data_IF_275097621396
#
_entry.id   IF_275097621396
#
_cell.length_a   1.000
_cell.length_b   1.000
_cell.length_c   1.000
_cell.angle_alpha   90.00
_cell.angle_beta   90.00
_cell.angle_gamma   90.00
#
_symmetry.space_group_name_H-M   'P 1'
#
loop_
_entity.id
_entity.type
_entity.pdbx_description
1 polymer ?
#
# COMPACT_ATOMS: atom_id res chain seq x y z
N UNK A 1 26.96 -8.07 -15.49
CA UNK A 1 26.35 -6.63 -14.71
C UNK A 1 25.20 -6.51 -15.03
N UNK A 2 24.14 -6.54 -14.25
CA UNK A 2 22.78 -6.57 -14.72
C UNK A 2 22.13 -5.74 -13.82
N UNK A 3 21.25 -4.95 -14.61
CA UNK A 3 20.65 -3.77 -14.23
C UNK A 3 19.72 -3.62 -13.24
N UNK A 4 19.67 -3.48 -12.01
CA UNK A 4 18.55 -2.97 -10.97
C UNK A 4 17.41 -2.04 -11.27
N UNK A 5 16.57 -2.69 -12.59
CA UNK A 5 15.31 -2.19 -13.20
C UNK A 5 13.62 -1.71 -12.33
N UNK A 6 13.90 -2.67 -11.64
CA UNK A 6 12.47 -2.19 -10.60
C UNK A 6 11.74 -1.43 -9.99
N UNK A 7 13.12 -0.90 -9.23
CA UNK A 7 13.22 0.21 -7.94
C UNK A 7 13.03 1.55 -8.47
N UNK A 8 13.68 1.16 -9.49
CA UNK A 8 13.60 3.12 -9.96
C UNK A 8 12.32 3.49 -10.86
N UNK A 9 11.63 2.75 -11.34
CA UNK A 9 10.18 2.90 -11.91
C UNK A 9 9.35 3.37 -11.33
N UNK A 10 9.25 2.54 -9.60
CA UNK A 10 8.15 2.86 -8.96
C UNK A 10 8.60 4.43 -7.72
N UNK A 11 9.87 4.97 -7.93
CA UNK A 11 10.83 5.64 -7.58
C UNK A 11 10.42 6.83 -8.48
N UNK A 12 10.74 6.61 -9.84
CA UNK A 12 10.40 7.69 -10.88
C UNK A 12 8.89 8.20 -10.62
N UNK A 13 8.07 7.18 -10.52
CA UNK A 13 6.80 7.86 -10.09
C UNK A 13 6.01 9.05 -9.02
N UNK A 14 7.22 8.52 -8.00
CA UNK A 14 7.17 9.81 -7.01
C UNK A 14 7.69 11.37 -7.39
N UNK A 15 9.15 10.91 -8.45
CA UNK A 15 9.86 11.76 -8.99
C UNK A 15 8.93 13.07 -10.11
N UNK A 16 7.81 12.44 -10.87
CA UNK A 16 7.43 13.38 -11.96
C UNK A 16 6.00 13.91 -11.67
N UNK A 17 6.00 14.37 -10.26
CA UNK A 17 4.33 14.85 -9.95
C UNK A 17 4.86 16.34 -8.99
N UNK A 18 5.76 17.36 -9.97
CA UNK A 18 5.59 18.43 -9.41
C UNK A 18 6.41 19.58 -10.09
N UNK A 19 5.47 20.08 -11.61
CA UNK A 19 5.88 21.10 -12.55
C UNK A 19 5.12 22.15 -12.85
N UNK A 20 4.77 22.95 -11.35
CA UNK A 20 4.05 24.09 -11.67
C UNK A 20 3.34 24.99 -10.47
N UNK A 21 3.91 25.62 -9.92
CA UNK A 21 3.40 26.64 -8.80
C UNK A 21 4.58 26.94 -7.43
N UNK A 22 5.20 27.80 -8.07
CA UNK A 22 5.64 29.09 -6.64
C UNK A 22 4.66 29.38 -6.21
N UNK A 23 4.71 29.79 -5.19
CA UNK A 23 4.08 31.49 -4.58
C UNK A 23 4.62 31.14 -3.47
N UNK A 24 5.25 32.61 -2.77
CA UNK A 24 6.29 32.92 -1.40
C UNK A 24 5.56 33.24 -1.00
N UNK A 25 5.69 33.42 0.53
CA UNK A 25 5.62 33.85 1.88
C UNK A 25 4.07 33.96 2.26
N UNK A 26 4.06 34.12 3.71
CA UNK A 26 4.92 35.09 4.63
C UNK A 26 4.43 34.20 6.02
N UNK A 27 5.55 34.55 7.04
CA UNK A 27 5.39 34.49 8.70
C UNK A 27 4.58 35.20 8.95
N UNK A 28 4.56 35.05 10.13
CA UNK A 28 3.22 35.21 11.62
C UNK A 28 2.47 34.71 11.35
N UNK A 29 1.10 34.37 12.65
CA UNK A 29 1.52 34.85 14.33
C UNK A 29 0.93 34.17 14.85
N UNK A 30 1.54 34.75 16.53
CA UNK A 30 1.25 34.19 17.59
C UNK A 30 0.11 33.77 18.62
N UNK A 31 -0.13 33.47 19.07
CA UNK A 31 -1.44 33.17 19.85
C UNK A 31 -2.81 33.18 19.61
N UNK A 32 -3.06 32.19 20.75
CA UNK A 32 -4.48 32.29 21.31
C UNK A 32 -4.22 31.43 22.41
N UNK A 33 -3.88 31.52 23.79
CA UNK A 33 -4.46 31.23 24.85
C UNK A 33 -5.88 31.62 25.46
N UNK A 34 -6.33 30.61 25.61
CA UNK A 34 -7.82 30.62 26.48
C UNK A 34 -8.80 31.55 26.68
N UNK A 35 -9.92 31.32 26.70
CA UNK A 35 -10.72 31.02 27.45
C UNK A 35 -12.16 30.63 27.14
N UNK A 36 -12.70 29.55 27.49
CA UNK A 36 -14.45 29.00 27.91
C UNK A 36 -14.41 28.48 28.86
N UNK A 37 -15.06 28.78 30.34
CA UNK A 37 -15.15 27.90 31.23
C UNK A 37 -16.67 27.86 31.79
N UNK A 38 -17.04 26.33 32.46
CA UNK A 38 -18.56 26.65 33.41
C UNK A 38 -18.97 25.42 33.14
N UNK A 39 -18.23 24.19 33.86
CA UNK A 39 -19.22 23.15 34.85
C UNK A 39 -19.95 22.32 34.36
N UNK A 40 -19.14 20.86 34.19
CA UNK A 40 -20.15 19.60 34.85
C UNK A 40 -21.36 19.27 34.39
N UNK A 41 -21.23 17.83 34.10
CA UNK A 41 -21.21 16.53 34.95
C UNK A 41 -20.20 15.58 34.99
N UNK A 42 -20.13 15.20 35.32
CA UNK A 42 -18.74 13.55 36.02
C UNK A 42 -18.92 12.71 34.99
N UNK A 43 -18.23 13.34 33.61
CA UNK A 43 -18.30 12.34 32.66
C UNK A 43 -16.70 12.73 32.35
N UNK A 44 -15.60 11.91 32.08
CA UNK A 44 -14.19 12.11 31.27
C UNK A 44 -14.76 12.35 30.30
N UNK A 45 -14.43 13.70 29.41
CA UNK A 45 -15.06 14.30 28.31
C UNK A 45 -14.24 13.90 27.67
N UNK A 46 -14.73 12.84 26.25
CA UNK A 46 -14.48 12.03 25.36
C UNK A 46 -12.70 12.36 24.54
N UNK A 47 -13.13 13.69 24.45
CA UNK A 47 -11.44 14.61 23.88
C UNK A 47 -10.35 13.83 24.97
N UNK A 48 -10.71 14.24 26.54
CA UNK A 48 -9.86 14.06 27.09
C UNK A 48 -9.03 12.29 27.29
N UNK A 49 -10.40 11.61 27.28
CA UNK A 49 -10.09 10.05 26.97
C UNK A 49 -8.87 10.09 25.51
N UNK A 50 -9.67 10.62 24.44
CA UNK A 50 -8.91 10.85 22.94
C UNK A 50 -7.33 10.75 23.06
N UNK A 51 -7.06 12.01 23.95
CA UNK A 51 -5.87 12.51 23.81
C UNK A 51 -4.53 11.73 24.77
N UNK A 52 -5.46 10.74 25.63
CA UNK A 52 -5.14 10.09 27.11
C UNK A 52 -4.55 8.51 26.33
N UNK A 53 -5.48 8.23 25.53
CA UNK A 53 -5.32 6.77 25.08
C UNK A 53 -4.73 6.66 24.23
N UNK A 54 -3.70 5.89 23.82
CA UNK A 54 -2.82 5.26 23.10
C UNK A 54 -3.73 3.91 22.17
N UNK A 55 -3.62 4.01 20.77
CA UNK A 55 -4.34 3.04 20.05
C UNK A 55 -2.98 2.24 19.32
N UNK A 56 -3.65 1.19 19.85
CA UNK A 56 -2.66 -0.38 18.96
C UNK A 56 -2.66 -0.36 17.51
N UNK A 57 -1.24 0.24 16.95
CA UNK A 57 -1.02 0.63 15.58
C UNK A 57 -1.66 -1.16 15.18
N UNK A 58 -1.35 -2.18 15.11
CA UNK A 58 -1.57 -3.66 14.69
C UNK A 58 -3.38 -3.32 14.79
N UNK A 59 -3.97 -2.94 15.61
CA UNK A 59 -5.43 -3.26 15.51
C UNK A 59 -6.03 -2.07 14.30
N UNK A 60 -5.35 -1.01 14.41
CA UNK A 60 -5.74 -0.09 13.06
C UNK A 60 -5.20 -0.96 11.30
N UNK A 61 -3.51 -1.31 11.32
CA UNK A 61 -3.50 -2.23 10.24
C UNK A 61 -4.31 -3.31 9.88
N UNK A 62 -4.70 -4.04 10.88
CA UNK A 62 -5.87 -5.23 10.85
C UNK A 62 -6.72 -4.65 10.08
N UNK A 63 -7.48 -3.89 10.29
CA UNK A 63 -8.86 -3.24 9.71
C UNK A 63 -8.55 -2.58 8.43
N UNK A 64 -7.32 -1.90 8.20
CA UNK A 64 -6.64 -1.12 6.87
C UNK A 64 -6.05 -2.09 6.10
N UNK A 65 -5.56 -3.47 6.20
CA UNK A 65 -5.00 -4.23 5.54
C UNK A 65 -6.31 -5.23 5.33
N UNK A 66 -7.15 -5.70 5.72
CA UNK A 66 -8.64 -5.99 5.18
C UNK A 66 -8.96 -5.56 3.92
N UNK A 67 -9.23 -3.86 4.09
CA UNK A 67 -9.70 -3.22 3.09
C UNK A 67 -8.62 -2.98 2.19
N UNK A 68 -7.47 -3.18 2.46
CA UNK A 68 -6.24 -3.23 1.02
C UNK A 68 -6.67 -4.72 0.19
N UNK A 69 -7.26 -6.06 1.04
CA UNK A 69 -7.46 -7.17 0.08
C UNK A 69 -8.83 -7.30 -0.98
N UNK A 70 -9.39 -6.74 0.18
CA UNK A 70 -11.00 -5.98 -0.79
C UNK A 70 -10.77 -5.19 -2.01
N UNK A 71 -9.90 -4.34 -2.07
CA UNK A 71 -9.22 -2.84 -2.71
C UNK A 71 -8.65 -3.82 -4.15
N UNK A 72 -7.70 -4.90 -3.72
CA UNK A 72 -6.75 -5.34 -4.68
C UNK A 72 -7.89 -6.10 -5.78
N UNK A 73 -8.59 -7.27 -4.76
CA UNK A 73 -9.77 -8.02 -5.48
C UNK A 73 -10.56 -7.40 -6.44
N UNK A 74 -10.91 -6.12 -5.88
CA UNK A 74 -12.09 -5.13 -6.66
C UNK A 74 -11.19 -4.73 -7.78
N UNK A 75 -9.87 -4.12 -7.54
CA UNK A 75 -9.32 -3.85 -8.80
C UNK A 75 -9.12 -4.76 -10.12
N UNK A 76 -8.58 -6.39 -9.57
CA UNK A 76 -8.57 -7.35 -10.45
C UNK A 76 -9.51 -7.47 -11.46
N UNK A 77 -10.96 -6.95 -10.81
CA UNK A 77 -12.12 -6.87 -12.03
C UNK A 77 -12.14 -5.80 -12.81
N UNK A 78 -11.04 -5.01 -12.97
CA UNK A 78 -11.55 -3.58 -13.78
C UNK A 78 -11.30 -3.68 -14.98
N UNK A 79 -11.80 -2.39 -15.86
CA UNK A 79 -11.13 -2.50 -16.83
C UNK A 79 -9.81 -2.10 -16.87
N UNK A 80 -9.01 -2.77 -17.94
CA UNK A 80 -7.38 -2.79 -18.37
C UNK A 80 -7.14 -1.18 -18.50
N UNK A 81 -5.98 -0.36 -18.11
CA UNK A 81 -6.37 0.76 -18.14
C UNK A 81 -4.82 0.70 -19.66
N UNK A 82 -5.34 1.99 -20.74
CA UNK A 82 -4.81 1.67 -21.84
C UNK A 82 -3.34 2.19 -21.72
N UNK A 83 -3.43 3.53 -20.85
CA UNK A 83 -1.75 3.72 -21.10
C UNK A 83 -0.81 2.67 -20.06
N UNK A 84 -0.64 2.49 -18.93
CA UNK A 84 -0.73 1.33 -18.26
C UNK A 84 -1.56 0.21 -17.97
N UNK A 85 -1.56 -0.76 -18.99
CA UNK A 85 -2.41 -2.21 -19.18
C UNK A 85 -1.78 -3.19 -18.24
N UNK A 86 -2.50 -3.98 -17.00
CA UNK A 86 -1.90 -5.05 -16.25
C UNK A 86 -1.04 -4.59 -14.83
N UNK A 87 -1.61 -2.89 -14.58
CA UNK A 87 -0.81 -2.30 -13.39
C UNK A 87 -2.16 -1.76 -12.93
N UNK A 88 -2.00 -1.53 -11.55
CA UNK A 88 -3.36 -1.19 -10.95
C UNK A 88 -2.35 -0.66 -9.40
N UNK A 89 -3.36 0.27 -8.82
CA UNK A 89 -3.22 0.99 -8.15
C UNK A 89 -4.27 1.70 -7.11
N UNK A 90 -3.99 2.08 -5.89
CA UNK A 90 -5.09 2.99 -5.38
C UNK A 90 -4.46 3.19 -4.35
N UNK A 91 -5.28 4.59 -3.63
CA UNK A 91 -4.47 5.39 -2.52
C UNK A 91 -5.61 4.92 -0.72
N UNK A 92 -4.51 5.13 0.34
CA UNK A 92 -5.51 5.28 1.50
C UNK A 92 -4.31 6.42 2.42
N UNK A 93 -5.51 7.07 2.80
CA UNK A 93 -5.06 7.86 4.01
C UNK A 93 -4.64 7.49 5.19
N UNK A 94 -3.46 6.84 5.73
CA UNK A 94 -3.28 6.54 6.48
C UNK A 94 -2.24 7.77 7.29
N UNK A 95 -1.92 7.94 8.59
CA UNK A 95 -1.10 8.49 9.57
C UNK A 95 0.49 7.69 9.38
N UNK A 96 1.16 8.98 9.33
CA UNK A 96 2.56 9.10 9.03
C UNK A 96 2.85 7.51 10.27
N UNK A 97 2.84 7.89 11.67
CA UNK A 97 3.07 6.78 12.78
C UNK A 97 2.89 5.35 12.15
N UNK A 98 1.49 5.64 11.80
CA UNK A 98 1.39 4.09 11.79
C UNK A 98 1.75 3.56 10.27
N UNK A 99 2.05 4.00 9.42
CA UNK A 99 2.95 3.41 8.06
C UNK A 99 4.62 3.60 9.09
N UNK A 100 5.14 3.92 9.43
CA UNK A 100 6.68 3.71 10.37
C UNK A 100 6.12 2.70 10.95
N UNK A 101 5.36 2.62 11.65
CA UNK A 101 5.54 1.12 12.86
C UNK A 101 5.62 -0.10 11.91
N UNK A 102 4.72 -0.06 10.83
CA UNK A 102 4.42 -1.08 10.06
C UNK A 102 5.84 -1.12 9.13
N UNK A 103 6.88 -0.05 8.53
CA UNK A 103 7.95 -0.37 8.06
C UNK A 103 9.29 -0.36 9.06
N UNK A 104 9.02 -0.18 10.22
CA UNK A 104 10.22 -0.31 10.97
C UNK A 104 9.85 -1.89 11.35
N UNK A 105 8.85 -2.49 11.79
CA UNK A 105 8.61 -3.83 12.05
C UNK A 105 8.97 -4.84 11.14
N UNK A 106 8.49 -4.79 9.79
CA UNK A 106 8.99 -4.92 9.15
C UNK A 106 10.89 -5.61 8.99
N UNK A 107 11.10 -3.76 8.91
CA UNK A 107 13.16 -3.50 8.84
C UNK A 107 13.46 -4.67 10.30
N UNK A 108 12.76 -5.18 11.63
CA UNK A 108 13.60 -5.38 12.71
C UNK A 108 13.02 -6.72 12.79
N UNK A 109 12.26 -7.15 11.64
CA UNK A 109 11.72 -8.91 11.79
C UNK A 109 13.28 -9.66 11.32
N UNK A 110 13.21 -10.48 11.91
CA UNK A 110 14.37 -11.89 11.05
C UNK A 110 13.68 -12.66 10.65
N UNK A 111 12.57 -12.37 10.25
CA UNK A 111 11.52 -13.54 9.10
C UNK A 111 12.15 -13.41 7.62
N UNK A 112 13.00 -14.40 7.08
CA UNK A 112 13.69 -14.69 5.71
C UNK A 112 12.61 -13.97 4.80
N UNK A 113 11.18 -14.38 4.76
CA UNK A 113 10.06 -13.75 3.96
C UNK A 113 10.37 -11.94 3.81
N UNK A 114 10.78 -11.33 5.09
CA UNK A 114 10.51 -9.96 5.07
C UNK A 114 11.99 -9.22 5.03
N UNK A 115 12.71 -10.09 4.96
CA UNK A 115 14.39 -9.45 4.08
C UNK A 115 14.64 -9.56 2.66
N UNK A 116 15.73 -9.06 2.70
CA UNK A 116 16.27 -9.00 1.11
C UNK A 116 16.59 -10.60 0.79
N UNK A 117 16.34 -10.98 -0.73
CA UNK A 117 16.10 -10.16 -1.64
C UNK A 117 14.63 -10.33 -1.92
N UNK A 118 13.75 -10.59 -0.96
CA UNK A 118 12.31 -10.90 -1.10
C UNK A 118 11.48 -9.35 -0.40
N UNK A 119 12.37 -8.60 0.14
CA UNK A 119 11.32 -7.20 0.36
C UNK A 119 12.45 -6.30 0.51
N UNK A 120 12.71 -5.23 0.06
CA UNK A 120 13.14 -4.09 0.18
C UNK A 120 12.71 -2.69 0.88
N UNK A 121 13.15 -2.05 1.84
CA UNK A 121 12.89 -0.74 2.32
C UNK A 121 13.67 0.18 1.85
N UNK A 122 13.13 1.18 1.68
CA UNK A 122 13.84 2.66 0.69
C UNK A 122 13.43 3.46 0.92
N UNK A 123 13.32 4.70 2.15
CA UNK A 123 13.25 6.27 2.06
C UNK A 123 14.15 7.20 2.00
N UNK A 124 13.27 8.06 1.64
CA UNK A 124 13.98 9.64 1.82
C UNK A 124 13.26 10.46 2.44
N UNK A 125 13.70 12.01 2.27
CA UNK A 125 12.62 13.28 2.68
C UNK A 125 11.30 13.31 2.47
N UNK A 126 11.01 12.34 1.21
CA UNK A 126 9.70 12.90 0.82
C UNK A 126 9.08 12.06 0.90
N UNK A 127 9.27 10.14 1.29
CA UNK A 127 8.50 8.83 1.27
C UNK A 127 9.41 8.16 1.69
N UNK A 128 8.67 6.50 2.51
CA UNK A 128 9.05 5.64 2.22
C UNK A 128 8.73 4.76 2.02
N UNK A 129 9.17 3.69 0.83
CA UNK A 129 8.65 2.90 0.15
C UNK A 129 9.24 0.85 0.63
N UNK A 130 8.41 0.36 0.81
CA UNK A 130 8.34 -1.23 0.73
C UNK A 130 8.09 -1.92 -0.09
N UNK A 131 8.50 -2.32 -0.86
CA UNK A 131 8.90 -3.00 -1.95
C UNK A 131 9.11 -5.11 -1.99
N UNK A 132 7.86 -5.91 -2.05
CA UNK A 132 7.74 -6.90 -2.03
C UNK A 132 8.25 -7.63 -3.63
N UNK A 133 9.15 -8.49 -3.39
CA UNK A 133 9.82 -9.08 -5.03
C UNK A 133 9.30 -10.79 -5.06
N UNK A 134 8.27 -11.02 -4.02
CA UNK A 134 8.11 -12.24 -3.88
C UNK A 134 6.80 -12.41 -3.73
N UNK A 135 5.67 -13.68 -4.41
CA UNK A 135 4.18 -13.69 -3.96
C UNK A 135 3.98 -14.51 -2.73
N UNK A 136 5.07 -15.55 -1.64
CA UNK A 136 5.05 -15.75 -0.65
C UNK A 136 4.90 -14.90 0.47
N UNK A 137 6.26 -13.65 0.03
CA UNK A 137 6.19 -12.55 0.83
C UNK A 137 5.12 -11.86 1.26
N UNK A 138 4.50 -11.31 -0.30
CA UNK A 138 3.51 -10.79 -0.20
C UNK A 138 1.97 -11.59 0.63
N UNK A 139 1.76 -12.30 0.33
CA UNK A 139 0.57 -13.66 1.17
C UNK A 139 1.15 -13.33 2.39
N UNK A 140 2.57 -13.63 2.81
CA UNK A 140 2.80 -13.47 4.30
C UNK A 140 2.55 -12.36 5.02
N UNK A 141 3.08 -11.20 4.42
CA UNK A 141 2.78 -10.16 5.07
C UNK A 141 0.91 -9.66 5.54
N UNK A 142 0.32 -9.66 4.24
CA UNK A 142 -1.14 -9.77 4.23
C UNK A 142 -1.99 -10.41 4.85
N UNK A 143 -1.36 -11.85 5.43
CA UNK A 143 -1.98 -12.89 6.45
C UNK A 143 -1.81 -12.42 7.72
N UNK A 144 -0.38 -11.85 8.51
CA UNK A 144 0.19 -11.56 9.40
C UNK A 144 -0.50 -10.11 9.79
N UNK A 145 -0.84 -8.87 8.56
CA UNK A 145 -1.78 -7.87 8.85
C UNK A 145 -2.66 -8.01 9.03
N UNK A 146 -3.52 -8.83 8.30
CA UNK A 146 -5.23 -8.89 8.28
C UNK A 146 -5.59 -9.70 9.82
N UNK A 147 -4.69 -10.75 10.09
CA UNK A 147 -5.40 -11.97 10.87
C UNK A 147 -6.43 -13.01 9.80
N UNK A 148 -5.77 -12.83 8.80
CA UNK A 148 -6.94 -14.03 7.43
C UNK A 148 -5.96 -14.96 7.74
N UNK A 149 -6.40 -16.13 7.32
CA UNK A 149 -5.49 -17.29 7.01
C UNK A 149 -4.83 -17.24 5.41
N UNK A 150 -3.52 -18.31 5.16
CA UNK A 150 -2.94 -18.13 4.19
C UNK A 150 -3.52 -18.30 2.72
N UNK A 151 -4.79 -18.74 2.83
CA UNK A 151 -5.78 -19.28 1.58
C UNK A 151 -6.29 -18.29 1.67
N UNK A 152 -7.16 -17.71 2.71
CA UNK A 152 -7.94 -16.26 2.23
C UNK A 152 -7.24 -15.48 1.57
N UNK A 153 -6.16 -14.93 1.68
CA UNK A 153 -5.22 -13.82 1.22
C UNK A 153 -4.97 -14.41 0.07
N UNK A 154 -4.47 -15.60 -0.50
CA UNK A 154 -4.11 -15.87 -1.89
C UNK A 154 -5.58 -16.19 -2.60
N UNK A 155 -6.79 -15.96 -1.74
CA UNK A 155 -8.50 -16.02 -2.87
C UNK A 155 -8.08 -14.71 -3.19
N UNK A 156 -7.90 -13.60 -2.15
CA UNK A 156 -8.26 -12.20 -2.92
C UNK A 156 -7.32 -11.62 -3.93
N UNK A 157 -6.43 -12.17 -4.31
CA UNK A 157 -4.95 -12.07 -4.71
C UNK A 157 -5.19 -12.60 -6.40
N UNK A 158 -6.26 -13.15 -6.25
CA UNK A 158 -6.85 -13.64 -7.20
C UNK A 158 -8.08 -13.37 -7.62
N UNK A 159 -9.23 -13.29 -9.16
CA UNK A 159 -10.40 -13.50 -9.32
C UNK A 159 -10.37 -14.32 -10.82
N UNK A 160 -11.94 -14.57 -10.75
CA UNK A 160 -12.56 -15.30 -11.90
C UNK A 160 -13.53 -14.10 -12.52
N UNK A 161 -13.20 -13.24 -13.53
CA UNK A 161 -13.95 -12.60 -14.36
C UNK A 161 -15.42 -12.75 -15.31
N UNK A 162 -16.48 -12.13 -14.91
CA UNK A 162 -17.99 -12.74 -15.41
C UNK A 162 -17.98 -11.21 -16.79
N UNK A 163 -18.98 -11.77 -17.25
CA UNK A 163 -19.63 -10.48 -18.22
C UNK A 163 -18.78 -10.84 -19.30
N UNK A 164 -18.73 -9.72 -20.10
CA UNK A 164 -17.57 -10.15 -21.63
C UNK A 164 -16.67 -10.66 -21.42
N UNK A 165 -15.80 -11.21 -20.67
CA UNK A 165 -14.81 -11.83 -19.90
C UNK A 165 -15.02 -13.10 -18.81
N UNK A 166 -16.15 -13.31 -19.34
CA UNK A 166 -16.41 -14.80 -18.52
C UNK A 166 -15.77 -15.89 -18.52
N UNK A 167 -15.31 -15.99 -17.22
CA UNK A 167 -13.96 -17.30 -17.18
C UNK A 167 -12.97 -17.16 -17.01
N UNK A 168 -12.64 -15.89 -17.86
CA UNK A 168 -11.21 -15.08 -17.65
C UNK A 168 -10.55 -15.11 -16.63
N UNK A 169 -9.53 -15.46 -16.12
CA UNK A 169 -8.85 -15.16 -14.47
C UNK A 169 -7.67 -14.35 -14.92
N UNK A 170 -7.73 -13.14 -13.77
CA UNK A 170 -6.95 -12.70 -12.87
C UNK A 170 -6.35 -12.63 -12.03
N UNK A 171 -5.06 -12.67 -11.89
CA UNK A 171 -3.96 -12.65 -10.98
C UNK A 171 -3.05 -11.72 -10.54
N UNK A 172 -2.67 -11.48 -9.06
CA UNK A 172 -1.93 -10.51 -8.90
C UNK A 172 -0.42 -10.96 -9.27
N UNK A 173 0.37 -10.44 -10.31
CA UNK A 173 2.19 -10.84 -10.22
C UNK A 173 3.05 -9.98 -9.11
N UNK A 174 3.96 -11.33 -8.56
CA UNK A 174 5.13 -10.08 -7.89
C UNK A 174 6.12 -11.37 -8.41
N UNK A 175 7.20 -10.86 -9.03
CA UNK A 175 8.61 -11.13 -9.12
C UNK A 175 9.81 -9.99 -9.03
N UNK A 176 10.81 -10.27 -8.95
CA UNK A 176 11.74 -9.24 -9.32
C UNK A 176 11.78 -7.74 -10.22
N UNK A 177 10.98 -8.39 -11.27
CA UNK A 177 11.06 -7.46 -12.61
C UNK A 177 9.29 -6.59 -12.14
N UNK A 178 8.64 -7.05 -11.22
CA UNK A 178 7.25 -6.64 -11.22
C UNK A 178 7.14 -6.70 -9.62
N UNK A 179 7.37 -5.68 -8.77
CA UNK A 179 7.28 -5.88 -7.85
C UNK A 179 5.48 -5.45 -7.31
N UNK A 180 5.36 -5.80 -5.75
CA UNK A 180 4.51 -5.09 -4.94
C UNK A 180 4.64 -3.75 -4.48
N UNK A 181 4.25 -2.62 -4.43
CA UNK A 181 4.95 -1.76 -3.83
C UNK A 181 3.62 -1.28 -2.56
N UNK A 182 4.07 -1.09 -1.34
CA UNK A 182 3.29 0.17 -0.23
C UNK A 182 4.59 1.21 -0.27
N UNK A 183 3.99 2.77 -0.93
CA UNK A 183 4.54 3.92 -1.16
C UNK A 183 4.08 4.59 -0.43
N UNK A 184 4.75 5.43 0.57
CA UNK A 184 4.10 6.89 1.74
C UNK A 184 4.77 7.76 1.07
N UNK A 185 3.96 9.03 0.87
CA UNK A 185 4.02 10.21 1.21
C UNK A 185 4.04 10.84 2.13
N UNK A 186 5.11 11.64 2.35
CA UNK A 186 5.09 12.71 3.89
C UNK A 186 4.39 13.56 3.42
N UNK A 187 4.59 14.50 2.44
CA UNK A 187 3.96 15.54 1.53
C UNK A 187 2.28 15.49 1.92
N UNK A 188 1.81 14.14 1.05
CA UNK A 188 0.47 13.96 0.72
C UNK A 188 -0.56 13.07 1.97
N UNK A 189 0.20 12.93 3.43
CA UNK A 189 -0.07 11.69 4.23
C UNK A 189 -0.66 10.90 3.58
N UNK A 190 -0.35 9.97 2.82
CA UNK A 190 -1.32 9.20 2.25
C UNK A 190 -0.14 7.74 1.25
N UNK A 191 -0.80 6.87 1.67
CA UNK A 191 0.03 5.25 1.59
C UNK A 191 -0.86 5.23 0.12
N UNK A 192 0.57 4.67 -1.01
CA UNK A 192 -0.30 4.37 -2.50
C UNK A 192 0.23 2.63 -2.45
N UNK A 193 -0.95 1.81 -2.54
CA UNK A 193 -0.55 0.16 -2.91
C UNK A 193 -0.94 0.18 -4.23
N UNK A 194 0.56 -0.53 -5.10
CA UNK A 194 0.55 -0.52 -5.97
C UNK A 194 1.00 -1.76 -6.73
N UNK A 195 0.84 -2.30 -7.87
CA UNK A 195 1.10 -3.64 -7.75
C UNK A 195 1.04 -4.06 -9.71
N UNK A 196 1.45 -5.14 -10.13
CA UNK A 196 0.86 -5.94 -11.72
C UNK A 196 -0.19 -7.07 -11.22
N UNK A 197 -0.29 -7.28 -12.56
CA UNK A 197 -1.34 -8.31 -12.50
C UNK A 197 -1.84 -9.28 -14.18
N UNK A 198 -1.70 -10.05 -14.01
CA UNK A 198 -2.07 -11.30 -14.93
C UNK A 198 -3.39 -11.41 -15.27
N UNK A 199 -3.69 -11.36 -17.21
CA UNK A 199 -5.07 -11.81 -17.41
C UNK A 199 -5.03 -13.30 -18.27
N UNK A 200 -5.66 -14.01 -18.10
CA UNK A 200 -5.46 -15.10 -18.90
C UNK A 200 -6.69 -15.68 -19.54
N UNK A 201 -7.57 -15.49 -20.67
CA UNK A 201 -8.43 -15.98 -21.10
C UNK A 201 -9.39 -17.44 -20.62
N UNK A 202 -10.60 -17.49 -20.95
CA UNK A 202 -11.11 -19.19 -20.75
C UNK A 202 -10.24 -20.13 -21.05
N UNK A 203 -9.57 -20.17 -22.10
CA UNK A 203 -8.42 -21.18 -22.34
C UNK A 203 -7.13 -21.19 -21.47
N UNK A 204 -6.86 -20.35 -20.75
CA UNK A 204 -5.76 -19.90 -20.19
C UNK A 204 -4.77 -19.73 -21.18
N UNK A 205 -4.93 -18.89 -22.23
CA UNK A 205 -4.20 -17.69 -22.88
C UNK A 205 -3.91 -16.74 -21.94
N UNK A 206 -2.16 -16.37 -22.04
CA UNK A 206 -2.23 -14.98 -21.08
C UNK A 206 -2.70 -14.10 -21.91
N UNK A 207 -3.19 -13.28 -21.70
CA UNK A 207 -3.15 -11.57 -22.20
C UNK A 207 -2.51 -10.56 -22.01
N UNK A 208 -1.47 -10.79 -21.12
CA UNK A 208 -0.54 -9.73 -20.65
C UNK A 208 0.56 -10.14 -21.37
N UNK A 209 1.75 -8.95 -21.02
CA UNK A 209 3.18 -9.53 -21.43
C UNK A 209 3.44 -10.40 -20.48
N UNK A 210 3.74 -11.60 -20.84
CA UNK A 210 4.68 -12.75 -19.91
C UNK A 210 6.18 -12.93 -20.69
N UNK A 211 6.76 -11.90 -20.43
CA UNK A 211 7.71 -12.05 -20.29
C UNK A 211 8.82 -12.26 -18.30
N UNK A 212 8.23 -13.77 -18.48
CA UNK A 212 8.77 -14.16 -17.48
C UNK A 212 9.68 -15.70 -18.38
N UNK A 213 10.42 -15.50 -18.62
CA UNK A 213 12.01 -16.35 -18.95
C UNK A 213 11.39 -17.09 -17.74
N UNK A 214 10.73 -18.36 -18.88
CA UNK A 214 11.31 -19.35 -18.24
C UNK A 214 12.42 -20.64 -18.08
#
# INVERSE_FOLDING_TARGET
>A
MAETFGVEEAVECIFRADESGEEQKSDADIGCREQISKSEPNGIGIEKILQTTYINAACVLKHESQLWLAAIHRRLAGRRSVRHPYYAEFYRDIPVDLFTALSHSIKVSNDPKLGEPMCYIKGNSKGEVVSLTDIQSLIYLLTLLSGKQQEDVAFYLKRTLGGARKNHKTKVLVSQEKDFGLIYSYKKGQLTICFNYGEWNSFGFPQHNCNLNI
#
